data_IF_967989704108
#
_entry.id   IF_967989704108
#
_cell.length_a   1.000
_cell.length_b   1.000
_cell.length_c   1.000
_cell.angle_alpha   90.00
_cell.angle_beta   90.00
_cell.angle_gamma   90.00
#
_symmetry.space_group_name_H-M   'P 1'
#
loop_
_entity.id
_entity.type
_entity.pdbx_description
1 polymer ?
#
# COMPACT_ATOMS: atom_id res chain seq x y z
N UNK A 1 -14.00 6.34 22.24
CA UNK A 1 -13.03 6.70 21.18
C UNK A 1 -13.83 6.84 19.97
N UNK A 2 -13.73 8.19 19.15
CA UNK A 2 -14.62 8.45 17.79
C UNK A 2 -13.12 8.29 16.79
N UNK A 3 -13.47 7.20 15.63
CA UNK A 3 -11.97 6.76 14.85
C UNK A 3 -12.95 6.96 13.55
N UNK A 4 -12.14 8.09 12.43
CA UNK A 4 -12.23 8.77 11.47
C UNK A 4 -11.43 8.17 10.67
N UNK A 5 -11.94 8.13 8.93
CA UNK A 5 -10.80 7.10 8.28
C UNK A 5 -10.74 8.30 6.67
N UNK A 6 -9.87 9.07 6.30
CA UNK A 6 -9.66 9.68 5.27
C UNK A 6 -9.07 9.02 3.96
N UNK A 7 -9.72 8.69 2.90
CA UNK A 7 -9.26 8.07 1.89
C UNK A 7 -10.36 6.39 1.49
N UNK A 8 -10.96 6.72 1.11
CA UNK A 8 -12.13 5.25 0.24
C UNK A 8 -11.17 4.33 -1.18
N UNK A 9 -10.16 4.80 -1.38
CA UNK A 9 -9.49 4.00 -2.61
C UNK A 9 -9.90 2.28 -2.25
N UNK A 10 -9.15 1.24 -3.17
CA UNK A 10 -9.31 -0.27 -3.21
C UNK A 10 -8.74 -0.49 -1.50
N UNK A 11 -8.32 0.01 -1.20
CA UNK A 11 -7.50 -0.58 0.22
C UNK A 11 -8.07 0.30 1.73
N UNK A 12 -8.26 1.53 1.42
CA UNK A 12 -8.98 2.24 2.33
C UNK A 12 -10.66 1.80 2.50
N UNK A 13 -10.92 1.83 1.66
CA UNK A 13 -12.80 0.96 1.37
C UNK A 13 -12.81 -0.11 2.54
N UNK A 14 -12.03 -0.91 1.92
CA UNK A 14 -11.71 -2.55 2.52
C UNK A 14 -11.36 -2.62 4.35
N UNK A 15 -10.57 -1.61 4.60
CA UNK A 15 -9.82 -1.38 6.06
C UNK A 15 -11.52 -0.43 6.75
N UNK A 16 -11.75 0.39 6.31
CA UNK A 16 -12.79 1.18 6.47
C UNK A 16 -14.43 0.08 6.79
N UNK A 17 -14.81 -0.73 5.53
CA UNK A 17 -15.60 -1.76 5.84
C UNK A 17 -15.18 -2.68 7.37
N UNK A 18 -13.95 -3.17 7.26
CA UNK A 18 -13.65 -4.53 8.94
C UNK A 18 -13.76 -3.49 9.90
N UNK A 19 -13.56 -1.87 9.86
CA UNK A 19 -13.94 -0.68 11.36
C UNK A 19 -15.20 -1.10 11.59
N UNK A 20 -16.10 -0.68 10.48
CA UNK A 20 -17.74 -0.14 10.51
C UNK A 20 -18.34 -1.89 10.82
N UNK A 21 -17.88 -2.88 10.26
CA UNK A 21 -18.71 -3.95 10.98
C UNK A 21 -17.94 -4.36 12.46
N UNK A 22 -17.24 -3.75 13.04
CA UNK A 22 -16.68 -4.07 14.46
C UNK A 22 -17.13 -2.78 14.98
N UNK A 23 -17.97 -2.02 14.66
CA UNK A 23 -19.18 -1.05 14.85
C UNK A 23 -17.57 -0.08 15.59
N UNK A 24 -16.43 0.28 15.19
CA UNK A 24 -14.99 0.99 15.62
C UNK A 24 -15.11 2.50 14.69
N UNK A 25 -15.74 2.16 13.65
CA UNK A 25 -15.02 3.42 12.76
C UNK A 25 -16.64 4.40 12.60
N UNK A 26 -16.25 5.67 12.86
CA UNK A 26 -17.65 6.47 13.44
C UNK A 26 -17.96 7.55 12.14
N UNK A 27 -16.72 8.08 11.81
CA UNK A 27 -16.57 9.08 10.36
C UNK A 27 -15.68 8.36 9.33
N UNK A 28 -16.27 8.85 7.65
CA UNK A 28 -15.42 8.45 6.73
C UNK A 28 -15.36 9.79 5.70
N UNK A 29 -14.35 9.85 4.94
CA UNK A 29 -14.26 11.07 4.07
C UNK A 29 -13.31 10.64 3.25
N UNK A 30 -13.70 11.28 1.42
CA UNK A 30 -12.94 10.67 0.69
C UNK A 30 -13.05 12.15 -0.14
N UNK A 31 -11.88 12.28 -0.63
CA UNK A 31 -12.31 13.76 -2.04
C UNK A 31 -13.32 13.41 -3.04
N UNK A 32 -13.62 12.17 -3.31
CA UNK A 32 -14.71 11.85 -4.16
C UNK A 32 -16.00 11.58 -3.46
N UNK A 33 -16.98 12.84 -2.84
CA UNK A 33 -18.07 12.71 -1.84
C UNK A 33 -19.08 11.51 -2.23
N UNK A 34 -19.21 11.42 -3.13
CA UNK A 34 -19.89 9.84 -4.00
C UNK A 34 -18.69 8.86 -3.17
N UNK A 35 -18.19 8.34 -3.36
CA UNK A 35 -17.79 7.19 -2.64
C UNK A 35 -18.27 7.09 -0.76
N UNK A 36 -17.81 8.44 -0.16
CA UNK A 36 -18.39 8.61 1.34
C UNK A 36 -19.97 8.55 1.32
N UNK A 37 -20.49 8.48 0.69
CA UNK A 37 -22.36 8.58 0.44
C UNK A 37 -22.04 7.45 0.30
N UNK A 38 -21.70 6.54 -0.35
CA UNK A 38 -22.12 5.10 -0.85
C UNK A 38 -21.75 4.17 0.49
N UNK A 39 -20.74 4.54 0.95
CA UNK A 39 -20.04 3.92 2.33
C UNK A 39 -20.76 4.07 3.28
N UNK A 40 -21.89 5.00 3.67
CA UNK A 40 -22.55 5.34 4.58
C UNK A 40 -23.88 4.93 4.20
N UNK A 41 -24.19 4.37 3.10
CA UNK A 41 -25.63 3.44 2.48
C UNK A 41 -25.53 1.92 3.00
N UNK A 42 -23.96 1.57 2.65
CA UNK A 42 -23.64 0.39 3.17
C UNK A 42 -23.98 0.39 4.88
N UNK A 43 -23.35 1.26 5.72
CA UNK A 43 -22.78 1.82 6.60
C UNK A 43 -23.90 2.45 7.43
N UNK A 44 -24.89 2.25 7.79
CA UNK A 44 -26.09 3.34 8.41
C UNK A 44 -25.43 4.38 9.78
N UNK A 45 -24.87 3.62 10.59
CA UNK A 45 -24.09 4.36 11.91
C UNK A 45 -22.76 4.75 11.68
N UNK A 46 -22.32 5.09 10.45
CA UNK A 46 -21.03 5.82 10.12
C UNK A 46 -21.70 7.01 9.20
N UNK A 47 -20.77 8.10 10.00
CA UNK A 47 -21.66 9.36 9.05
C UNK A 47 -20.16 9.76 8.27
N UNK A 48 -20.66 10.80 7.22
CA UNK A 48 -19.79 11.07 6.67
C UNK A 48 -19.13 12.51 6.11
N UNK A 49 -17.94 13.17 6.47
CA UNK A 49 -18.02 14.94 6.11
C UNK A 49 -17.48 15.03 4.57
N UNK A 50 -17.82 16.36 4.51
CA UNK A 50 -17.30 16.76 2.78
C UNK A 50 -15.94 17.54 3.31
N UNK A 51 -15.36 17.86 4.43
CA UNK A 51 -14.20 18.37 4.68
C UNK A 51 -13.75 17.11 6.03
N UNK A 52 -11.88 17.34 5.53
CA UNK A 52 -10.93 16.24 6.42
C UNK A 52 -10.84 16.72 7.53
N UNK A 53 -10.98 17.85 7.27
CA UNK A 53 -10.48 19.06 9.30
C UNK A 53 -11.82 18.77 10.20
N UNK A 54 -13.27 18.99 9.72
CA UNK A 54 -14.27 18.82 10.45
C UNK A 54 -13.94 17.41 10.79
N UNK A 55 -13.86 16.07 10.10
CA UNK A 55 -13.93 14.77 10.36
C UNK A 55 -13.07 14.52 11.42
N UNK A 56 -11.70 15.32 11.36
CA UNK A 56 -10.42 15.18 12.09
C UNK A 56 -11.07 16.12 13.71
N UNK A 57 -11.53 17.41 13.58
CA UNK A 57 -11.93 17.68 15.00
C UNK A 57 -13.26 17.09 15.63
N UNK A 58 -14.19 16.28 14.79
CA UNK A 58 -14.93 15.22 15.63
C UNK A 58 -14.48 14.32 16.13
N UNK A 59 -12.67 13.50 15.64
CA UNK A 59 -12.56 12.27 15.84
C UNK A 59 -11.57 12.78 17.02
N UNK A 60 -11.24 11.29 17.63
CA UNK A 60 -10.34 11.19 18.64
C UNK A 60 -8.66 10.76 17.93
N UNK A 61 -8.96 9.56 16.74
CA UNK A 61 -8.37 8.61 16.16
C UNK A 61 -8.50 9.29 14.62
N UNK A 62 -7.42 9.18 13.83
CA UNK A 62 -7.99 9.82 12.89
C UNK A 62 -6.69 8.91 11.66
N UNK A 63 -7.13 7.64 10.52
CA UNK A 63 -6.60 6.98 9.88
C UNK A 63 -6.42 7.67 8.79
N UNK A 64 -5.53 7.57 7.77
CA UNK A 64 -5.32 8.29 6.43
C UNK A 64 -4.66 6.89 5.47
N UNK A 65 -5.40 6.36 4.29
CA UNK A 65 -5.02 5.95 3.38
C UNK A 65 -4.95 6.55 2.04
N UNK A 66 -4.09 6.86 1.25
CA UNK A 66 -3.74 7.95 0.31
C UNK A 66 -2.58 7.95 -0.88
N UNK A 67 -2.87 8.31 -1.95
CA UNK A 67 -1.93 7.78 -2.74
C UNK A 67 -0.23 8.04 -2.87
N UNK A 68 -0.09 8.92 -2.25
CA UNK A 68 1.59 9.58 -2.32
C UNK A 68 1.56 10.68 -1.42
N UNK A 69 2.84 11.24 -1.62
CA UNK A 69 3.29 12.09 -0.37
C UNK A 69 2.57 13.28 -0.43
N UNK A 70 2.47 13.71 -1.63
CA UNK A 70 1.65 15.30 -1.98
C UNK A 70 0.50 14.60 -1.04
N UNK A 71 -0.79 13.90 -1.34
CA UNK A 71 -1.95 13.92 -1.02
C UNK A 71 -1.63 13.43 0.62
N UNK A 72 -0.94 12.91 1.41
CA UNK A 72 -1.12 12.89 2.61
C UNK A 72 -0.83 14.24 3.28
N UNK A 73 0.71 14.94 2.54
CA UNK A 73 0.88 16.22 2.82
C UNK A 73 -0.37 17.48 3.21
N UNK A 74 -1.27 16.77 2.17
CA UNK A 74 -2.19 17.82 1.44
C UNK A 74 -3.21 17.89 2.82
N UNK A 75 -3.60 16.60 3.35
CA UNK A 75 -4.39 15.78 4.19
C UNK A 75 -3.99 16.76 5.28
N UNK A 76 -2.85 15.97 6.15
CA UNK A 76 -2.13 15.83 7.53
C UNK A 76 -1.78 17.62 8.10
N UNK A 77 -1.24 18.32 6.92
CA UNK A 77 -0.94 19.35 7.06
C UNK A 77 -1.75 20.32 8.10
N UNK A 78 -2.61 20.66 7.16
CA UNK A 78 -4.22 20.97 7.82
C UNK A 78 -4.64 20.69 9.57
N UNK A 79 -4.11 19.18 9.78
CA UNK A 79 -4.74 18.51 11.25
C UNK A 79 -3.83 19.02 11.89
N UNK A 80 -2.79 19.64 11.81
CA UNK A 80 -1.29 19.81 12.52
C UNK A 80 -1.89 20.95 13.74
N UNK A 81 -2.86 21.94 13.65
CA UNK A 81 -3.37 22.81 14.63
C UNK A 81 -3.92 22.36 15.64
N UNK A 82 -4.96 21.33 15.09
CA UNK A 82 -6.09 20.56 16.31
C UNK A 82 -5.54 19.05 16.41
N UNK A 83 -4.51 18.55 16.49
CA UNK A 83 -3.65 17.53 16.48
C UNK A 83 -3.90 17.30 18.26
N UNK A 84 -4.03 18.11 19.01
CA UNK A 84 -3.82 18.19 20.78
C UNK A 84 -4.74 16.96 21.05
N UNK A 85 -3.74 15.79 21.65
CA UNK A 85 -3.95 14.52 21.65
C UNK A 85 -5.04 13.91 20.90
N UNK A 86 -4.92 13.77 19.91
CA UNK A 86 -5.37 13.08 18.91
C UNK A 86 -4.11 11.94 18.51
N UNK A 87 -4.80 10.73 17.93
CA UNK A 87 -4.12 10.01 17.26
C UNK A 87 -3.99 10.42 15.74
N UNK A 88 -2.53 10.15 14.91
CA UNK A 88 -2.75 10.11 13.48
C UNK A 88 -2.39 8.64 12.97
N UNK A 89 -3.19 7.97 12.60
CA UNK A 89 -2.52 6.90 11.62
C UNK A 89 -2.39 6.99 10.31
N UNK A 90 -1.50 6.82 9.67
CA UNK A 90 -1.13 7.18 8.39
C UNK A 90 -0.46 5.91 7.75
N UNK A 91 -1.61 5.15 7.14
CA UNK A 91 -1.35 3.77 5.94
C UNK A 91 -0.78 3.76 5.11
N UNK A 92 -0.59 4.66 4.39
CA UNK A 92 -0.23 5.36 3.17
C UNK A 92 1.06 4.52 2.78
N UNK A 93 1.55 4.49 1.38
CA UNK A 93 2.79 4.09 0.93
C UNK A 93 3.56 5.43 0.69
N UNK A 94 4.25 6.45 1.61
CA UNK A 94 4.87 7.28 0.89
C UNK A 94 6.83 7.39 1.43
N UNK A 95 7.08 8.66 1.07
CA UNK A 95 8.55 8.50 1.81
C UNK A 95 8.89 8.52 3.58
N UNK A 96 9.87 7.56 3.94
CA UNK A 96 9.53 7.73 5.16
C UNK A 96 10.15 9.04 5.61
N UNK A 97 11.19 9.69 4.69
CA UNK A 97 11.47 10.99 5.11
C UNK A 97 10.25 12.25 5.33
N UNK A 98 9.18 12.12 4.23
CA UNK A 98 8.28 13.05 4.29
C UNK A 98 7.50 12.59 5.74
N UNK A 99 7.07 11.15 6.09
CA UNK A 99 6.26 10.86 7.20
C UNK A 99 6.74 11.05 8.33
N UNK A 100 8.18 11.17 8.53
CA UNK A 100 9.09 11.92 9.83
C UNK A 100 9.01 13.32 9.91
N UNK A 101 8.99 14.26 8.85
CA UNK A 101 8.86 15.57 8.78
C UNK A 101 7.32 15.65 9.37
N UNK A 102 6.54 14.96 9.12
CA UNK A 102 4.53 15.56 9.56
C UNK A 102 4.81 14.60 10.92
N UNK A 103 5.55 13.67 11.15
CA UNK A 103 5.64 13.20 12.87
C UNK A 103 6.07 14.46 13.92
N UNK A 104 7.21 14.90 13.38
CA UNK A 104 7.72 16.29 14.14
C UNK A 104 7.37 16.80 14.48
N UNK A 105 6.21 17.35 14.06
CA UNK A 105 5.10 18.68 13.90
C UNK A 105 3.92 18.14 14.64
N UNK A 106 3.18 16.93 14.57
CA UNK A 106 2.07 16.24 15.19
C UNK A 106 3.01 15.89 16.80
N UNK A 107 3.77 15.25 16.85
CA UNK A 107 4.03 15.11 17.82
C UNK A 107 4.24 15.64 18.87
N UNK A 108 4.69 17.15 18.86
CA UNK A 108 4.96 18.43 19.75
C UNK A 108 3.59 18.35 20.36
N UNK A 109 2.26 17.63 20.15
CA UNK A 109 0.74 17.88 20.63
C UNK A 109 -0.25 16.48 20.28
N UNK A 110 -0.08 15.97 19.65
CA UNK A 110 -0.55 14.25 19.40
C UNK A 110 0.49 13.28 18.90
N UNK A 111 -0.49 12.61 18.50
CA UNK A 111 0.64 11.20 18.59
C UNK A 111 0.31 11.17 16.68
N UNK A 112 1.64 10.76 15.86
CA UNK A 112 1.59 10.03 14.43
C UNK A 112 2.38 9.11 14.39
N UNK A 113 1.65 8.13 13.80
CA UNK A 113 1.94 6.55 13.72
C UNK A 113 1.97 6.57 11.70
N UNK A 114 3.30 6.28 11.10
CA UNK A 114 3.23 5.27 10.09
C UNK A 114 3.16 4.02 10.26
N UNK A 115 1.80 3.13 9.47
CA UNK A 115 1.57 1.80 9.33
C UNK A 115 1.13 1.43 8.43
N UNK A 116 2.23 1.44 7.06
CA UNK A 116 1.75 0.69 5.80
C UNK A 116 1.39 -0.79 6.05
N UNK A 117 1.04 -1.45 4.94
CA UNK A 117 0.36 -2.44 4.88
C UNK A 117 1.02 -3.54 3.94
N UNK A 118 1.31 -4.78 4.28
CA UNK A 118 1.97 -5.54 3.41
C UNK A 118 0.78 -6.47 3.15
N UNK A 119 0.24 -6.96 1.88
CA UNK A 119 -0.83 -7.66 1.55
C UNK A 119 -1.21 -7.26 0.24
N UNK A 120 -2.68 -8.08 -0.18
CA UNK A 120 -3.03 -7.30 -1.26
C UNK A 120 -4.81 -6.80 -0.91
N UNK A 121 -5.51 -6.22 -1.47
CA UNK A 121 -6.51 -6.24 -1.30
C UNK A 121 -7.18 -7.00 -1.01
N UNK A 122 -7.77 -8.51 -1.34
CA UNK A 122 -8.18 -9.54 -1.00
C UNK A 122 -7.94 -9.75 0.86
N UNK A 123 -6.26 -10.18 0.86
CA UNK A 123 -5.96 -10.24 2.08
C UNK A 123 -6.56 -9.22 3.42
N UNK A 124 -7.09 -8.03 2.51
CA UNK A 124 -7.53 -6.66 3.81
C UNK A 124 -8.86 -7.08 4.49
N UNK A 125 -10.02 -7.87 3.30
CA UNK A 125 -10.66 -8.42 4.17
C UNK A 125 -11.30 -9.73 4.42
N UNK A 126 -9.82 -10.56 4.59
CA UNK A 126 -9.40 -11.43 5.38
C UNK A 126 -8.71 -11.52 6.94
N UNK A 127 -8.52 -10.05 6.96
CA UNK A 127 -7.61 -9.67 7.78
C UNK A 127 -6.30 -10.58 8.31
N UNK A 128 -5.66 -10.70 6.83
CA UNK A 128 -4.61 -11.53 7.05
C UNK A 128 -3.14 -10.72 6.16
N UNK A 129 -3.38 -9.18 5.79
CA UNK A 129 -2.73 -8.70 6.36
C UNK A 129 -1.91 -8.42 7.13
N UNK A 130 -0.37 -7.77 6.97
CA UNK A 130 0.38 -6.89 7.94
C UNK A 130 0.67 -5.85 7.78
N UNK A 131 0.41 -4.94 9.19
CA UNK A 131 0.70 -3.78 9.33
C UNK A 131 1.61 -3.36 10.05
N UNK A 132 2.57 -2.91 9.40
CA UNK A 132 3.94 -2.54 9.99
C UNK A 132 4.09 -1.07 10.97
N UNK A 133 4.17 -1.05 11.98
CA UNK A 133 3.70 -0.08 12.56
C UNK A 133 4.98 0.85 13.54
N UNK A 134 5.14 2.58 12.63
CA UNK A 134 6.34 3.19 13.52
C UNK A 134 5.67 4.39 13.88
N UNK A 135 6.33 4.46 14.67
CA UNK A 135 5.62 5.84 15.91
C UNK A 135 5.89 6.36 17.35
N UNK A 136 5.42 7.01 18.47
CA UNK A 136 5.14 6.89 19.77
C UNK A 136 5.36 5.28 20.14
N UNK A 137 5.90 4.71 21.57
CA UNK A 137 5.45 3.36 21.72
C UNK A 137 4.63 3.84 23.09
N UNK A 138 4.55 4.78 23.48
CA UNK A 138 3.62 5.48 24.58
C UNK A 138 1.98 4.98 24.15
N UNK A 139 1.61 5.17 23.10
CA UNK A 139 0.31 5.35 22.37
C UNK A 139 0.28 3.63 21.52
N UNK A 140 0.88 2.92 21.47
CA UNK A 140 0.97 2.07 20.77
C UNK A 140 0.13 0.69 20.62
N UNK A 141 0.26 0.62 22.05
CA UNK A 141 -1.17 -0.41 22.42
C UNK A 141 -2.18 0.25 22.24
N UNK A 142 -2.61 0.90 22.26
CA UNK A 142 -4.18 1.87 21.38
C UNK A 142 -4.14 1.88 20.08
N UNK A 143 -3.16 1.87 19.27
CA UNK A 143 -2.90 1.99 18.15
C UNK A 143 -2.90 0.53 17.75
N UNK A 144 -2.54 -0.26 17.82
CA UNK A 144 -2.62 -1.59 18.06
C UNK A 144 -4.19 -2.61 18.37
N UNK A 145 -4.96 -1.97 19.29
CA UNK A 145 -6.34 -2.43 19.43
C UNK A 145 -7.10 -2.00 18.37
N UNK A 146 -6.94 -0.26 17.86
CA UNK A 146 -7.64 -0.40 16.74
C UNK A 146 -7.14 -0.78 15.53
N UNK A 147 -6.30 -1.41 15.36
CA UNK A 147 -5.55 -2.03 13.60
C UNK A 147 -6.04 -3.51 14.09
N UNK A 148 -6.47 -3.93 15.26
CA UNK A 148 -6.69 -5.58 14.98
C UNK A 148 -8.39 -5.80 14.67
N UNK A 149 -9.34 -5.12 14.29
CA UNK A 149 -9.55 -4.78 13.64
C UNK A 149 -9.85 -4.77 12.50
N UNK A 150 -8.20 -4.68 11.75
CA UNK A 150 -8.27 -4.73 10.18
C UNK A 150 -6.93 -6.01 9.87
N UNK A 151 -6.18 -6.07 10.81
CA UNK A 151 -5.30 -7.31 10.58
C UNK A 151 -5.28 -8.14 12.11
N UNK A 152 -4.78 -9.83 12.32
CA UNK A 152 -4.43 -10.06 13.27
C UNK A 152 -2.71 -10.37 13.12
N UNK A 153 -1.95 -9.25 12.41
CA UNK A 153 -0.85 -8.98 11.87
C UNK A 153 -0.25 -7.88 12.24
N UNK A 154 0.45 -7.54 13.72
CA UNK A 154 -0.09 -6.31 13.72
C UNK A 154 2.02 -5.75 14.46
N UNK A 155 2.99 -5.44 13.68
CA UNK A 155 4.27 -5.29 14.35
C UNK A 155 5.02 -4.28 14.03
N UNK A 156 5.25 -3.85 15.56
CA UNK A 156 5.85 -2.36 15.97
C UNK A 156 7.33 -2.33 15.77
N UNK A 157 8.04 -1.53 14.17
CA UNK A 157 9.13 -1.25 13.65
C UNK A 157 9.69 -0.60 14.75
N UNK A 158 9.48 0.28 15.09
CA UNK A 158 10.38 1.49 16.23
C UNK A 158 9.57 3.02 16.00
N UNK A 159 10.46 3.76 16.31
CA UNK A 159 9.99 5.23 15.79
C UNK A 159 9.37 5.81 14.89
N UNK A 160 8.63 7.00 14.11
CA UNK A 160 8.06 7.11 12.97
C UNK A 160 9.00 7.00 11.62
N UNK A 161 8.46 6.59 10.46
CA UNK A 161 9.22 6.26 9.43
C UNK A 161 9.58 4.60 9.86
N UNK A 162 9.59 3.78 10.81
CA UNK A 162 10.11 3.15 10.68
C UNK A 162 9.51 1.73 10.04
N UNK A 163 8.00 1.89 10.33
CA UNK A 163 6.93 1.20 9.32
C UNK A 163 7.22 1.12 7.93
N UNK A 164 7.42 2.59 7.33
CA UNK A 164 7.57 2.37 5.73
C UNK A 164 8.85 2.23 5.44
N UNK A 165 10.28 2.22 6.28
CA UNK A 165 11.28 1.60 5.93
C UNK A 165 10.90 -0.11 5.64
N UNK A 166 10.48 -0.62 6.36
CA UNK A 166 10.11 -2.26 6.23
C UNK A 166 9.12 -2.67 5.40
N UNK A 167 8.26 -1.46 5.16
CA UNK A 167 7.26 -1.38 3.67
C UNK A 167 8.16 -1.38 2.53
N UNK A 168 9.32 -0.27 2.03
CA UNK A 168 10.14 0.26 1.10
C UNK A 168 11.07 -1.36 0.91
N UNK A 169 11.68 -2.11 2.15
CA UNK A 169 12.41 -3.11 1.41
C UNK A 169 11.70 -4.43 1.22
N UNK A 170 10.27 -4.40 1.71
CA UNK A 170 9.58 -4.79 0.98
C UNK A 170 8.97 -5.39 -0.46
N UNK A 171 8.99 -4.01 -0.84
CA UNK A 171 8.46 -3.91 -2.30
C UNK A 171 9.52 -3.72 -3.21
N UNK A 172 10.58 -3.29 -2.95
CA UNK A 172 11.86 -3.47 -3.63
C UNK A 172 11.77 -5.47 -4.14
N UNK A 173 11.70 -5.47 -3.07
CA UNK A 173 11.84 -7.10 -3.01
C UNK A 173 10.67 -7.88 -4.21
N UNK A 174 9.88 -7.66 -3.83
CA UNK A 174 8.66 -7.92 -4.77
C UNK A 174 8.26 -7.51 -6.00
N UNK A 175 8.90 -6.10 -6.21
CA UNK A 175 8.76 -5.65 -7.85
C UNK A 175 10.24 -5.90 -8.62
N UNK A 176 11.27 -6.66 -7.99
CA UNK A 176 12.03 -6.87 -8.87
C UNK A 176 12.03 -8.42 -9.13
N UNK A 177 11.50 -8.85 -8.04
CA UNK A 177 11.42 -10.50 -8.48
C UNK A 177 9.65 -10.37 -9.06
N UNK A 178 9.10 -9.98 -9.37
CA UNK A 178 7.62 -9.85 -10.55
C UNK A 178 8.42 -9.45 -11.56
N UNK A 179 9.41 -8.47 -11.76
CA UNK A 179 10.64 -8.79 -13.07
C UNK A 179 10.74 -9.74 -13.75
N UNK A 180 11.77 -10.47 -12.84
CA UNK A 180 12.47 -11.39 -12.65
C UNK A 180 11.38 -12.93 -13.06
N UNK A 181 10.29 -13.41 -12.91
CA UNK A 181 9.31 -14.33 -12.88
C UNK A 181 9.03 -13.70 -14.34
N UNK A 182 8.58 -12.17 -14.47
CA UNK A 182 8.05 -12.38 -16.59
C UNK A 182 9.34 -12.66 -17.00
N UNK A 183 10.38 -11.92 -17.26
CA UNK A 183 11.26 -12.52 -17.84
C UNK A 183 11.23 -13.66 -18.17
N UNK A 184 11.50 -14.66 -16.62
CA UNK A 184 12.04 -16.07 -16.83
C UNK A 184 10.77 -16.52 -17.50
N UNK A 185 9.61 -15.95 -17.34
CA UNK A 185 8.44 -17.24 -17.86
C UNK A 185 8.57 -16.55 -19.35
N UNK A 186 8.92 -15.43 -19.98
CA UNK A 186 8.96 -15.20 -21.58
C UNK A 186 10.09 -15.75 -22.11
N UNK A 187 11.52 -15.76 -21.43
CA UNK A 187 12.07 -16.69 -22.21
C UNK A 187 11.96 -18.25 -22.36
N UNK A 188 11.41 -18.93 -21.02
CA UNK A 188 10.80 -20.04 -21.36
C UNK A 188 9.85 -20.15 -22.67
N UNK A 189 8.79 -19.29 -23.30
CA UNK A 189 8.04 -19.78 -24.27
C UNK A 189 8.72 -19.29 -25.26
N UNK A 190 10.24 -18.29 -25.14
CA UNK A 190 10.87 -18.36 -26.21
C UNK A 190 11.80 -19.47 -26.39
N UNK A 191 11.96 -20.69 -25.88
CA UNK A 191 12.49 -21.84 -25.48
C UNK A 191 11.27 -22.58 -26.33
N UNK A 192 9.88 -22.34 -27.02
CA UNK A 192 9.22 -23.54 -26.78
C UNK A 192 8.45 -24.24 -25.69
N UNK A 193 8.55 -24.19 -24.47
CA UNK A 193 7.88 -24.35 -23.44
C UNK A 193 6.44 -24.12 -23.50
N UNK A 194 5.36 -24.49 -23.06
CA UNK A 194 4.31 -24.33 -22.93
C UNK A 194 3.96 -23.67 -21.50
N UNK A 195 2.90 -22.29 -21.35
CA UNK A 195 2.46 -21.50 -20.61
C UNK A 195 2.20 -22.17 -19.23
N UNK A 196 1.48 -24.08 -19.32
CA UNK A 196 1.48 -24.54 -18.29
C UNK A 196 2.46 -25.39 -17.75
N UNK A 197 3.48 -25.78 -18.77
CA UNK A 197 5.22 -26.30 -18.67
C UNK A 197 5.97 -25.36 -17.26
N UNK A 198 6.00 -23.70 -18.04
CA UNK A 198 7.11 -22.76 -17.24
C UNK A 198 6.22 -22.08 -16.07
N UNK A 199 4.31 -22.28 -16.18
CA UNK A 199 4.05 -21.92 -14.57
C UNK A 199 3.89 -23.27 -13.31
N UNK A 200 4.14 -24.13 -13.75
CA UNK A 200 4.41 -25.45 -13.13
C UNK A 200 6.18 -25.31 -12.49
N UNK A 201 6.99 -25.09 -13.40
CA UNK A 201 8.18 -24.54 -13.03
C UNK A 201 8.25 -23.72 -11.99
N UNK A 202 7.80 -22.57 -12.48
CA UNK A 202 8.28 -20.78 -11.78
C UNK A 202 7.39 -20.96 -10.24
N UNK A 203 5.65 -21.72 -10.37
CA UNK A 203 5.03 -21.63 -8.75
C UNK A 203 4.60 -23.01 -7.72
N UNK A 204 5.39 -24.15 -8.81
CA UNK A 204 5.82 -25.33 -7.74
C UNK A 204 7.46 -25.96 -7.41
N UNK A 205 7.72 -25.87 -8.72
CA UNK A 205 9.31 -26.73 -8.87
C UNK A 205 10.38 -25.72 -7.98
N UNK A 206 10.58 -24.46 -8.91
CA UNK A 206 11.25 -23.29 -8.58
C UNK A 206 11.57 -23.88 -6.97
N UNK A 207 13.38 -23.49 -6.73
CA UNK A 207 13.39 -23.20 -5.21
C UNK A 207 12.78 -21.49 -4.56
N UNK A 208 12.99 -20.51 -6.07
CA UNK A 208 12.82 -19.34 -5.56
C UNK A 208 11.49 -19.04 -5.49
N UNK A 209 10.40 -20.26 -5.59
CA UNK A 209 8.63 -19.79 -5.42
C UNK A 209 8.68 -19.26 -4.35
N UNK A 210 7.13 -18.10 -4.02
CA UNK A 210 6.91 -17.14 -3.47
C UNK A 210 5.32 -17.49 -3.76
N UNK A 211 4.89 -16.85 -2.10
CA UNK A 211 3.39 -16.86 -2.39
C UNK A 211 3.26 -15.61 -3.72
N UNK A 212 3.92 -15.09 -3.84
CA UNK A 212 3.64 -14.00 -4.88
C UNK A 212 3.90 -14.61 -6.54
N UNK A 213 4.67 -15.27 -6.31
CA UNK A 213 4.87 -16.16 -7.84
C UNK A 213 3.81 -17.11 -7.81
N UNK A 214 2.95 -17.75 -6.53
CA UNK A 214 2.03 -19.08 -7.01
C UNK A 214 0.12 -18.18 -7.03
N UNK A 215 0.04 -16.88 -6.68
CA UNK A 215 -0.97 -16.12 -7.11
C UNK A 215 -0.66 -15.59 -8.23
N UNK A 216 0.61 -15.05 -8.90
CA UNK A 216 1.08 -14.22 -9.84
C UNK A 216 1.28 -15.16 -11.45
N UNK A 217 1.59 -16.13 -11.21
CA UNK A 217 1.99 -16.89 -12.20
C UNK A 217 0.36 -17.27 -13.14
N UNK A 218 -0.46 -17.63 -12.40
CA UNK A 218 -1.77 -18.06 -13.18
C UNK A 218 -2.78 -16.85 -13.34
N UNK A 219 -2.55 -15.49 -13.17
CA UNK A 219 -2.73 -14.74 -13.76
C UNK A 219 -1.84 -13.92 -14.98
N UNK A 220 -0.74 -14.77 -14.91
CA UNK A 220 -0.02 -14.22 -16.20
C UNK A 220 -0.76 -15.79 -17.66
N UNK A 221 -0.44 -16.71 -17.08
CA UNK A 221 -1.62 -17.53 -18.01
C UNK A 221 -2.36 -17.59 -18.55
N UNK A 222 -3.61 -16.73 -17.80
CA UNK A 222 -5.12 -16.93 -18.31
C UNK A 222 -5.04 -15.18 -18.86
N UNK A 223 -3.63 -14.58 -18.27
CA UNK A 223 -3.87 -13.19 -19.03
C UNK A 223 -5.26 -12.26 -17.90
N UNK A 224 -5.41 -12.83 -16.96
CA UNK A 224 -6.17 -11.82 -15.63
C UNK A 224 -5.56 -10.65 -15.37
N UNK A 225 -5.38 -9.45 -15.47
CA UNK A 225 -4.36 -8.50 -14.90
C UNK A 225 -5.20 -7.37 -14.00
N UNK A 226 -6.80 -8.16 -13.37
CA UNK A 226 -7.36 -7.42 -12.60
C UNK A 226 -6.55 -6.91 -11.46
N UNK A 227 -6.52 -5.56 -10.80
CA UNK A 227 -5.72 -5.07 -10.38
C UNK A 227 -5.93 -5.49 -8.73
N UNK A 228 -4.52 -6.33 -8.39
CA UNK A 228 -4.58 -6.47 -6.69
C UNK A 228 -3.96 -5.14 -6.20
N UNK A 229 -2.58 -4.86 -6.90
CA UNK A 229 -1.51 -3.90 -6.80
C UNK A 229 -1.24 -3.29 -8.12
N UNK A 230 -1.76 -2.53 -8.51
CA UNK A 230 -1.11 -1.58 -9.55
C UNK A 230 0.68 -1.24 -10.10
N UNK A 231 0.75 -1.25 -11.31
CA UNK A 231 1.87 -1.09 -12.24
C UNK A 231 2.10 0.46 -11.57
N UNK A 232 1.28 1.44 -11.80
CA UNK A 232 1.70 2.92 -10.99
C UNK A 232 2.06 2.46 -9.50
N UNK A 233 1.24 2.20 -9.02
CA UNK A 233 2.20 1.76 -7.42
C UNK A 233 3.01 1.52 -7.02
N UNK A 234 3.43 0.44 -7.88
CA UNK A 234 4.75 -0.47 -8.01
C UNK A 234 6.16 0.58 -8.45
N UNK A 235 5.52 1.06 -9.64
CA UNK A 235 6.72 1.95 -9.88
C UNK A 235 6.58 3.44 -8.83
N UNK A 236 5.85 3.81 -8.06
CA UNK A 236 5.79 5.24 -7.13
C UNK A 236 6.80 4.59 -6.24
N UNK A 237 6.18 2.86 -5.61
CA UNK A 237 7.00 2.70 -4.43
C UNK A 237 8.60 2.61 -4.60
N UNK A 238 9.11 2.32 -6.12
CA UNK A 238 10.30 2.67 -6.45
C UNK A 238 11.12 3.31 -6.72
N UNK A 239 10.43 4.52 -7.03
CA UNK A 239 10.40 5.78 -7.06
C UNK A 239 11.54 6.25 -5.69
N UNK A 240 10.31 6.06 -4.77
CA UNK A 240 10.75 6.44 -3.29
C UNK A 240 11.79 5.63 -2.88
N UNK A 241 11.84 4.60 -3.20
CA UNK A 241 13.30 3.87 -2.59
C UNK A 241 14.36 3.96 -3.47
N UNK A 242 14.35 4.48 -4.77
CA UNK A 242 16.06 5.17 -5.51
C UNK A 242 15.88 6.46 -4.96
N UNK A 243 15.49 7.08 -4.68
CA UNK A 243 15.29 8.67 -3.85
C UNK A 243 15.69 8.21 -2.57
N UNK A 244 14.90 8.00 -1.91
CA UNK A 244 15.50 7.31 -0.16
C UNK A 244 16.98 6.83 -0.36
N UNK A 245 17.24 5.68 -1.09
CA UNK A 245 19.07 4.98 -1.25
C UNK A 245 19.75 6.09 -1.82
N UNK A 246 19.18 7.41 -2.08
CA UNK A 246 20.54 8.53 -2.31
C UNK A 246 20.75 9.33 -0.58
N UNK A 247 19.47 9.45 -0.34
CA UNK A 247 19.88 10.20 1.00
C UNK A 247 20.85 9.07 2.06
N UNK A 248 20.67 7.83 2.25
CA UNK A 248 21.28 6.64 2.56
C UNK A 248 22.87 6.56 2.36
N UNK A 249 22.79 6.77 1.00
CA UNK A 249 24.07 6.11 0.49
C UNK A 249 24.28 4.59 -0.07
N UNK A 250 23.11 4.56 -0.41
CA UNK A 250 22.51 2.63 -1.12
C UNK A 250 22.79 2.41 -1.94
N UNK A 251 23.05 1.34 -2.05
CA UNK A 251 23.11 0.93 -3.39
C UNK A 251 21.97 -0.06 -3.98
N UNK A 252 21.18 0.72 -4.96
CA UNK A 252 19.63 -0.33 -5.37
C UNK A 252 19.96 -0.55 -7.14
N UNK A 253 20.39 -1.04 -7.68
CA UNK A 253 21.01 -1.47 -9.00
C UNK A 253 19.28 -1.98 -9.63
N UNK A 254 19.20 -3.04 -9.06
CA UNK A 254 18.05 -3.54 -9.43
C UNK A 254 16.58 -3.02 -9.32
N UNK A 255 16.31 -2.42 -8.47
CA UNK A 255 15.28 -1.33 -8.27
C UNK A 255 15.40 -0.07 -9.40
N UNK A 256 16.29 0.78 -9.75
CA UNK A 256 16.16 1.19 -10.59
C UNK A 256 16.22 0.42 -12.09
N UNK A 257 16.97 -0.42 -12.62
CA UNK A 257 16.34 -1.11 -13.82
C UNK A 257 14.99 -1.78 -13.31
N UNK A 258 14.41 -2.28 -12.40
CA UNK A 258 13.19 -3.02 -12.52
C UNK A 258 12.01 -1.42 -12.53
N UNK A 259 12.72 -0.11 -11.89
CA UNK A 259 11.62 1.09 -12.12
C UNK A 259 11.40 1.57 -13.62
N UNK A 260 12.46 1.27 -14.43
CA UNK A 260 12.35 1.51 -15.39
C UNK A 260 11.34 0.61 -16.23
N UNK A 261 12.01 -0.63 -16.12
CA UNK A 261 10.55 -1.71 -16.94
C UNK A 261 9.37 -1.34 -16.61
N UNK A 262 8.82 -1.18 -15.49
CA UNK A 262 7.38 -0.36 -15.25
C UNK A 262 7.15 0.98 -15.74
N UNK A 263 8.20 1.48 -16.03
CA UNK A 263 7.27 2.88 -16.52
C UNK A 263 7.47 2.43 -18.29
N UNK A 264 7.84 1.96 -18.84
CA UNK A 264 7.90 1.21 -20.27
C UNK A 264 6.46 0.71 -19.94
N UNK A 265 6.53 -0.22 -18.81
CA UNK A 265 5.21 -0.54 -19.02
C UNK A 265 3.86 -0.13 -18.75
N UNK A 266 4.07 1.13 -18.05
CA UNK A 266 2.98 2.10 -18.07
C UNK A 266 2.90 2.63 -19.52
N UNK A 267 3.82 3.38 -20.09
CA UNK A 267 3.69 4.02 -21.66
C UNK A 267 2.92 2.74 -22.68
N UNK A 268 3.14 1.69 -22.34
CA UNK A 268 1.81 0.58 -23.27
C UNK A 268 0.60 0.54 -22.87
N UNK A 269 -0.06 1.31 -21.85
CA UNK A 269 -0.95 1.84 -21.17
C UNK A 269 -1.65 0.26 -20.34
N UNK A 270 -0.22 0.33 -19.64
CA UNK A 270 -0.74 -0.63 -18.64
C UNK A 270 -0.74 -0.37 -16.97
N UNK A 271 -0.79 0.60 -17.11
CA UNK A 271 -0.70 2.05 -15.55
C UNK A 271 -1.62 1.26 -13.89
N UNK A 272 -3.02 1.12 -15.07
CA UNK A 272 -4.27 0.77 -13.92
C UNK A 272 -4.21 -0.24 -13.80
N UNK A 273 -3.59 -1.29 -14.55
CA UNK A 273 -3.75 -3.28 -14.27
C UNK A 273 -2.88 -3.44 -13.23
N UNK A 274 -2.85 -4.81 -12.91
CA UNK A 274 -2.21 -5.54 -11.55
C UNK A 274 -0.72 -5.45 -12.23
N UNK A 275 0.30 -5.52 -11.02
CA UNK A 275 2.35 -5.01 -11.99
C UNK A 275 2.35 -6.84 -12.34
N UNK A 276 1.97 -7.60 -12.04
CA UNK A 276 2.07 -8.68 -12.95
C UNK A 276 1.98 -8.33 -14.55
N UNK A 277 1.47 -7.57 -15.03
CA UNK A 277 1.58 -6.98 -16.48
C UNK A 277 2.70 -6.80 -16.93
N UNK A 278 4.04 -6.07 -16.30
CA UNK A 278 5.15 -6.40 -16.60
C UNK A 278 5.10 -7.48 -17.47
N UNK A 279 4.91 -8.36 -17.38
CA UNK A 279 4.94 -9.46 -18.44
C UNK A 279 4.64 -8.94 -19.95
N UNK A 280 2.99 -8.58 -20.12
CA UNK A 280 2.80 -8.57 -21.37
C UNK A 280 4.24 -7.13 -22.28
N UNK A 281 5.17 -6.74 -21.55
CA UNK A 281 6.43 -5.27 -21.59
C UNK A 281 6.91 -7.18 -22.76
N UNK A 282 7.77 -7.37 -22.19
CA UNK A 282 8.39 -8.42 -22.61
C UNK A 282 7.80 -9.09 -23.62
N UNK A 283 6.62 -9.55 -23.81
CA UNK A 283 5.84 -10.42 -24.77
C UNK A 283 6.02 -8.66 -26.21
N UNK A 284 5.62 -8.25 -26.10
CA UNK A 284 5.67 -6.75 -27.05
C UNK A 284 6.78 -6.51 -27.57
N UNK A 285 7.96 -6.31 -26.68
CA UNK A 285 9.31 -5.79 -27.18
C UNK A 285 10.32 -7.04 -27.50
N UNK A 286 9.83 -8.21 -27.12
CA UNK A 286 10.12 -9.38 -27.67
C UNK A 286 10.27 -9.33 -29.39
N UNK A 287 11.85 -9.67 -29.83
CA UNK A 287 11.23 -9.10 -31.61
C UNK A 287 10.97 -11.16 -31.90
N UNK A 288 10.46 -10.78 -32.83
CA UNK A 288 10.05 -12.00 -33.80
C UNK A 288 10.82 -12.57 -34.51
#
# INVERSE_FOLDING_TARGET
MKVGIIGLGIMGYRIAKNLAKDDILNYVYDRTPAKAMEFKKEFENVEYFNDPTELAKSSDVVITILSDDNAVTSIIKPLIPIASNKIIIDMSTISPITSYELAKEINSKGYFYDAPIIGTSIAVENKSIVILVGGPYEKFETVKEILTHTSNNIVYMGGNGFGLKGKLVNNLLIGVYMAALSEAFNFGLDLGLTKEQIGYILSKLSSARSPTSEIKIPKIINGDYSTQFSVKNIRKDLDIIINISQHYNSLVPLASLTENLYKITESLGYSSLDFSSIFEMYRKLTLK
#
